data_IF_279953848090
#
_entry.id   IF_279953848090
#
_cell.length_a   1.000
_cell.length_b   1.000
_cell.length_c   1.000
_cell.angle_alpha   90.00
_cell.angle_beta   90.00
_cell.angle_gamma   90.00
#
_symmetry.space_group_name_H-M   'P 1'
#
loop_
_entity.id
_entity.type
_entity.pdbx_description
1 polymer ?
#
# COMPACT_ATOMS: atom_id res chain seq x y z
N UNK A 1 -11.95 3.78 17.33
CA UNK A 1 -12.08 5.16 16.57
C UNK A 1 -11.90 4.79 15.27
N UNK A 2 -13.14 4.90 14.22
CA UNK A 2 -13.28 4.79 13.20
C UNK A 2 -11.70 5.36 12.04
N UNK A 3 -11.40 4.54 11.60
CA UNK A 3 -9.69 5.14 11.26
C UNK A 3 -10.02 6.41 10.00
N UNK A 4 -9.27 7.30 9.34
CA UNK A 4 -9.18 8.59 8.41
C UNK A 4 -8.56 7.86 7.12
N UNK A 5 -7.21 7.13 7.53
CA UNK A 5 -6.79 6.48 5.76
C UNK A 5 -6.88 4.67 6.32
N UNK A 6 -7.10 3.74 5.55
CA UNK A 6 -6.46 2.55 5.23
C UNK A 6 -5.26 2.43 4.07
N UNK A 7 -4.99 1.97 5.06
CA UNK A 7 -3.22 1.42 4.17
C UNK A 7 -3.67 -0.36 3.22
N UNK A 8 -3.54 -0.10 2.72
CA UNK A 8 -3.97 -1.65 2.07
C UNK A 8 -2.73 -2.57 1.11
N UNK A 9 -2.71 -3.31 1.83
CA UNK A 9 -0.94 -3.89 1.53
C UNK A 9 -1.28 -5.35 0.85
N UNK A 10 -1.43 -5.82 -0.27
CA UNK A 10 -1.13 -7.17 -0.35
C UNK A 10 0.20 -7.22 -0.69
N UNK A 11 0.50 -8.59 0.14
CA UNK A 11 1.63 -9.65 0.77
C UNK A 11 1.96 -10.92 -0.09
N UNK A 12 2.60 -11.55 -1.12
CA UNK A 12 2.92 -13.11 -1.17
C UNK A 12 4.34 -13.05 -1.37
N UNK A 13 5.00 -13.80 0.34
CA UNK A 13 6.78 -14.51 0.28
C UNK A 13 7.22 -12.75 0.41
N UNK A 14 7.12 -12.21 1.47
CA UNK A 14 7.54 -10.96 1.40
C UNK A 14 8.19 -10.84 2.76
N UNK A 15 8.77 -12.00 3.71
CA UNK A 15 9.14 -11.89 5.03
C UNK A 15 10.35 -11.57 5.04
N UNK A 16 11.21 -10.94 3.92
CA UNK A 16 12.86 -9.87 4.00
C UNK A 16 12.32 -8.47 4.20
N UNK A 17 11.48 -8.13 3.67
CA UNK A 17 10.92 -6.56 3.48
C UNK A 17 10.00 -6.20 4.25
N UNK A 18 9.16 -6.49 5.21
CA UNK A 18 7.99 -6.73 5.64
C UNK A 18 8.18 -5.27 7.22
N UNK A 19 9.93 -5.57 7.87
CA UNK A 19 10.42 -5.03 8.36
C UNK A 19 10.92 -3.66 8.40
N UNK A 20 11.33 -3.55 7.11
CA UNK A 20 11.54 -2.41 6.51
C UNK A 20 10.78 -1.55 5.90
N UNK A 21 9.65 -1.70 5.48
CA UNK A 21 8.51 -1.53 5.04
C UNK A 21 7.76 -0.61 6.58
N UNK A 22 7.74 -1.36 7.80
CA UNK A 22 6.75 -0.87 9.10
C UNK A 22 7.99 0.47 9.39
N UNK A 23 8.77 -0.09 9.57
CA UNK A 23 9.70 1.01 10.06
C UNK A 23 9.70 2.52 8.78
N UNK A 24 9.71 2.40 7.83
CA UNK A 24 9.40 3.84 6.65
C UNK A 24 7.98 4.15 7.18
N UNK A 25 6.99 3.42 6.69
CA UNK A 25 5.56 3.28 6.70
C UNK A 25 5.30 4.05 7.97
N UNK A 26 5.05 3.66 9.37
CA UNK A 26 4.69 3.83 10.50
C UNK A 26 5.15 5.24 11.13
N UNK A 27 5.97 5.75 10.58
CA UNK A 27 6.81 6.90 11.05
C UNK A 27 6.07 8.57 10.48
N UNK A 28 5.89 7.67 8.98
CA UNK A 28 5.15 8.54 8.13
C UNK A 28 3.43 8.59 8.80
N UNK A 29 3.12 7.73 9.13
CA UNK A 29 0.99 7.64 8.79
C UNK A 29 1.32 8.48 10.43
N UNK A 30 1.87 8.51 11.56
CA UNK A 30 2.07 8.66 12.67
C UNK A 30 2.00 10.08 12.72
N UNK A 31 3.24 10.71 11.78
CA UNK A 31 3.31 12.08 11.31
C UNK A 31 1.69 12.98 11.05
N UNK A 32 0.96 12.51 10.55
CA UNK A 32 -0.50 12.59 9.52
C UNK A 32 -0.68 12.84 10.58
N UNK A 33 -0.74 13.37 12.40
CA UNK A 33 -1.95 13.30 13.21
C UNK A 33 -3.40 12.27 12.99
N UNK A 34 -3.71 11.95 12.49
CA UNK A 34 -4.89 11.22 11.81
C UNK A 34 -5.05 9.63 12.61
N UNK A 35 -5.87 9.00 12.73
CA UNK A 35 -6.52 7.46 12.53
C UNK A 35 -6.23 7.14 11.39
N UNK A 36 -5.77 5.87 11.57
CA UNK A 36 -5.56 5.08 10.34
C UNK A 36 -5.49 3.49 10.95
N UNK A 37 -5.57 2.66 9.81
CA UNK A 37 -5.00 1.75 9.78
C UNK A 37 -4.49 0.91 8.64
N UNK A 38 -3.45 -0.08 8.85
CA UNK A 38 -2.60 -0.95 8.07
C UNK A 38 -2.99 -2.35 7.66
N UNK A 39 -3.89 -2.65 6.44
CA UNK A 39 -4.41 -3.79 6.37
C UNK A 39 -3.36 -4.97 5.15
N UNK A 40 -2.55 -5.70 5.98
CA UNK A 40 -2.14 -6.68 5.24
C UNK A 40 -3.00 -7.88 4.77
N UNK A 41 -2.64 -8.28 3.22
CA UNK A 41 -3.33 -9.18 2.69
C UNK A 41 -2.39 -10.27 2.04
N UNK A 42 -2.66 -11.22 3.07
CA UNK A 42 -1.13 -12.34 2.68
C UNK A 42 -1.65 -13.05 1.53
N UNK A 43 -0.97 -13.42 0.15
CA UNK A 43 -2.17 -14.19 -0.62
C UNK A 43 -1.82 -15.67 -0.86
N UNK A 44 -1.90 -16.10 0.11
CA UNK A 44 -1.12 -17.71 0.84
C UNK A 44 0.01 -17.73 0.65
N UNK A 45 0.96 -17.06 0.88
CA UNK A 45 2.46 -17.14 1.32
C UNK A 45 2.84 -18.82 1.77
N UNK A 46 4.38 -18.72 0.79
CA UNK A 46 4.42 -20.23 1.94
C UNK A 46 5.61 -20.23 2.78
N UNK A 47 6.63 -19.07 2.79
CA UNK A 47 7.49 -18.64 4.10
C UNK A 47 6.78 -17.84 5.20
N UNK A 48 7.34 -17.30 5.90
CA UNK A 48 6.76 -16.67 7.48
C UNK A 48 6.43 -15.59 7.02
N UNK A 49 6.18 -15.23 5.73
CA UNK A 49 5.48 -13.94 5.70
C UNK A 49 3.94 -13.71 6.76
N UNK A 50 3.30 -15.22 6.74
CA UNK A 50 1.89 -14.86 7.76
C UNK A 50 2.42 -14.54 8.67
N UNK A 51 3.15 -15.45 9.32
CA UNK A 51 3.20 -15.39 10.42
C UNK A 51 3.95 -14.07 11.21
N UNK A 52 4.92 -13.40 10.42
CA UNK A 52 5.10 -12.16 10.89
C UNK A 52 4.33 -11.37 10.55
N UNK A 53 3.37 -11.08 10.12
CA UNK A 53 2.28 -10.57 9.43
C UNK A 53 1.25 -10.37 10.88
N UNK A 54 1.10 -11.57 11.42
CA UNK A 54 0.46 -12.01 12.84
C UNK A 54 1.07 -11.68 14.16
N UNK A 55 2.58 -11.67 13.91
CA UNK A 55 3.35 -11.07 15.14
C UNK A 55 2.93 -9.41 15.37
N UNK A 56 2.94 -8.58 14.32
CA UNK A 56 3.07 -7.77 13.75
C UNK A 56 1.40 -7.01 14.11
N UNK A 57 0.50 -7.51 13.77
CA UNK A 57 -1.33 -7.18 14.36
C UNK A 57 -1.03 -7.67 15.97
N UNK A 58 -0.20 -8.47 16.63
CA UNK A 58 -0.46 -8.70 18.14
C UNK A 58 0.31 -7.53 18.72
N UNK A 59 1.40 -6.79 18.08
CA UNK A 59 2.20 -5.92 18.90
C UNK A 59 1.53 -4.30 18.45
N UNK A 60 0.90 -4.25 17.28
CA UNK A 60 0.18 -2.62 16.87
C UNK A 60 -1.40 -3.26 16.81
N UNK A 61 -2.14 -2.51 17.53
CA UNK A 61 -3.00 -2.28 17.29
C UNK A 61 -4.16 -2.17 15.89
N UNK A 62 -3.18 -1.00 15.29
CA UNK A 62 -3.35 -0.18 13.94
C UNK A 62 -3.27 -1.22 12.95
N UNK A 63 -2.55 -2.46 13.18
CA UNK A 63 -2.11 -3.62 12.47
C UNK A 63 -3.73 -4.54 11.86
N UNK A 64 -3.89 -4.59 11.02
CA UNK A 64 -4.85 -6.38 10.29
C UNK A 64 -4.12 -7.02 9.41
N UNK A 65 -3.78 -8.16 9.95
CA UNK A 65 -3.12 -9.66 8.76
C UNK A 65 -4.46 -10.12 8.71
N UNK A 66 -4.76 -10.38 7.03
CA UNK A 66 -5.88 -11.34 6.66
C UNK A 66 -5.19 -12.11 5.55
N UNK A 67 -5.38 -13.88 5.94
CA UNK A 67 -5.08 -14.21 4.79
C UNK A 67 -5.85 -15.04 4.01
N UNK A 68 -6.00 -15.23 2.91
CA UNK A 68 -6.56 -15.75 1.84
C UNK A 68 -6.36 -17.26 2.24
N UNK A 69 -7.24 -18.14 1.54
CA UNK A 69 -7.27 -19.04 2.02
C UNK A 69 -6.04 -20.32 0.61
N UNK A 70 -5.92 -19.52 -0.09
CA UNK A 70 -4.45 -20.13 -0.96
C UNK A 70 -4.20 -18.56 -1.89
N UNK A 71 -3.11 -18.80 -3.02
CA UNK A 71 -2.72 -17.77 -3.92
C UNK A 71 -4.00 -17.23 -4.86
N UNK A 72 -4.16 -16.40 -5.24
CA UNK A 72 -5.46 -16.12 -6.25
C UNK A 72 -5.11 -14.56 -7.07
N UNK A 73 -3.54 -14.06 -6.92
CA UNK A 73 -2.72 -13.31 -7.13
C UNK A 73 -3.04 -12.03 -6.85
N UNK A 74 -2.30 -10.72 -7.02
CA UNK A 74 -2.14 -9.68 -6.46
C UNK A 74 -3.61 -9.07 -6.61
N UNK A 75 -4.35 -8.17 -7.60
CA UNK A 75 -5.73 -8.17 -7.90
C UNK A 75 -6.55 -8.40 -7.14
N UNK A 76 -6.78 -9.95 -6.63
CA UNK A 76 -7.87 -10.35 -5.73
C UNK A 76 -7.47 -10.13 -4.36
N UNK A 77 -6.11 -9.94 -3.86
CA UNK A 77 -5.90 -9.78 -2.29
C UNK A 77 -5.78 -8.40 -2.14
N UNK A 78 -6.00 -7.18 -3.42
CA UNK A 78 -5.72 -5.60 -3.72
C UNK A 78 -7.37 -5.90 -2.97
N UNK A 79 -8.25 -6.10 -4.31
CA UNK A 79 -10.03 -6.29 -3.74
C UNK A 79 -10.31 -7.25 -2.48
N UNK A 80 -9.69 -7.95 -2.00
CA UNK A 80 -10.18 -8.58 -0.30
C UNK A 80 -9.79 -7.27 0.28
N UNK A 81 -8.56 -6.25 0.44
CA UNK A 81 -8.31 -5.62 1.75
C UNK A 81 -9.15 -4.10 1.05
N UNK A 82 -9.44 -3.98 -0.18
CA UNK A 82 -10.36 -2.86 -0.34
C UNK A 82 -11.94 -2.81 0.04
N UNK A 83 -12.23 -4.05 0.86
CA UNK A 83 -13.59 -4.36 1.45
C UNK A 83 -13.50 -4.53 2.33
N UNK A 84 -12.53 -4.45 2.93
CA UNK A 84 -12.11 -4.57 4.42
C UNK A 84 -11.77 -3.53 5.06
N UNK A 85 -11.34 -2.16 4.18
CA UNK A 85 -10.55 -0.66 4.58
C UNK A 85 -12.12 -0.01 4.94
N UNK A 86 -11.91 0.70 6.59
CA UNK A 86 -12.94 1.60 6.71
C UNK A 86 -12.56 2.83 6.66
N UNK A 87 -11.55 3.28 6.32
CA UNK A 87 -11.51 4.91 6.15
C UNK A 87 -12.14 5.73 5.51
N UNK A 88 -11.79 6.51 5.70
CA UNK A 88 -12.22 7.65 4.51
C UNK A 88 -11.86 7.96 3.08
N UNK A 89 -10.73 7.68 3.06
CA UNK A 89 -9.56 7.42 2.39
C UNK A 89 -8.50 5.92 2.29
N UNK A 90 -8.47 5.58 1.43
CA UNK A 90 -7.93 3.91 1.11
C UNK A 90 -6.33 4.76 0.15
N UNK A 91 -5.24 3.96 0.58
CA UNK A 91 -4.12 4.09 -0.82
C UNK A 91 -3.91 2.51 -0.32
N UNK A 92 -3.78 2.31 -1.76
CA UNK A 92 -3.13 0.68 -1.79
C UNK A 92 -1.52 1.26 -2.38
N UNK A 93 -0.60 0.13 -1.79
CA UNK A 93 0.69 0.07 -1.76
C UNK A 93 1.02 -1.61 -2.00
N UNK A 94 2.19 -1.80 -2.51
CA UNK A 94 3.03 -2.42 -1.96
C UNK A 94 4.26 -3.52 -1.29
N UNK A 95 4.14 -4.39 -0.90
CA UNK A 95 5.14 -4.62 0.59
C UNK A 95 6.48 -4.11 -0.07
N UNK A 96 7.28 -4.81 -1.37
CA UNK A 96 8.51 -4.80 -2.23
C UNK A 96 9.20 -3.41 -1.89
N UNK A 97 8.71 -2.75 -1.02
CA UNK A 97 9.42 -1.63 -0.38
C UNK A 97 9.51 -0.50 -2.13
N UNK A 98 9.11 -0.78 -3.56
CA UNK A 98 9.38 0.43 -4.76
C UNK A 98 8.34 1.36 -4.47
N UNK A 99 7.18 1.11 -3.39
CA UNK A 99 6.42 2.38 -3.42
C UNK A 99 7.05 3.25 -1.71
N UNK A 100 7.36 4.42 -2.43
CA UNK A 100 8.19 5.16 -0.91
C UNK A 100 6.83 5.83 -0.19
N UNK A 101 6.69 5.34 0.93
CA UNK A 101 6.06 5.54 1.71
C UNK A 101 5.58 7.22 1.81
N UNK A 102 7.02 8.15 1.98
CA UNK A 102 7.48 9.14 1.96
C UNK A 102 6.37 10.36 1.23
N UNK A 103 5.58 10.00 0.00
CA UNK A 103 4.94 10.58 -0.59
C UNK A 103 3.55 10.37 -0.34
N UNK A 104 3.17 9.50 0.79
CA UNK A 104 1.20 9.51 1.15
C UNK A 104 1.21 11.02 1.90
N UNK A 105 1.98 11.54 2.57
CA UNK A 105 1.71 12.79 2.63
C UNK A 105 1.29 14.23 1.59
N UNK A 106 1.77 14.32 0.71
CA UNK A 106 1.36 14.99 -0.17
C UNK A 106 0.08 13.98 -1.05
N UNK A 107 0.19 12.96 -1.22
CA UNK A 107 -1.35 12.59 -1.73
C UNK A 107 -2.14 12.50 -0.88
N UNK A 108 -2.21 12.61 0.83
CA UNK A 108 -3.45 12.88 1.18
C UNK A 108 -3.65 14.57 1.32
N UNK A 109 -2.79 15.63 1.58
CA UNK A 109 -2.83 16.85 0.59
C UNK A 109 -3.42 17.00 -0.04
N UNK A 110 -3.38 16.22 -1.12
CA UNK A 110 -4.47 16.64 -2.55
C UNK A 110 -5.64 15.86 -2.47
N UNK A 111 -6.00 14.55 -1.40
CA UNK A 111 -6.63 14.38 -1.60
C UNK A 111 -7.99 15.33 -0.56
N UNK A 112 -7.38 16.42 0.52
CA UNK A 112 -8.15 16.68 1.29
C UNK A 112 -8.66 18.36 0.17
N UNK A 113 -7.90 18.52 -0.77
CA UNK A 113 -8.43 19.70 -1.71
C UNK A 113 -9.30 18.93 -2.70
N UNK A 114 -9.90 18.20 -2.00
CA UNK A 114 -11.39 17.32 -2.86
C UNK A 114 -11.38 16.50 -4.10
N UNK A 115 -10.34 16.27 -4.79
CA UNK A 115 -9.61 15.05 -5.42
C UNK A 115 -10.12 13.88 -5.05
N UNK A 116 -10.82 13.19 -6.24
CA UNK A 116 -11.60 12.13 -5.54
C UNK A 116 -10.50 10.73 -5.68
N UNK A 117 -9.37 10.61 -6.68
CA UNK A 117 -8.58 9.13 -6.93
C UNK A 117 -7.29 10.72 -7.28
N UNK A 118 -6.39 10.30 -6.54
CA UNK A 118 -4.82 10.53 -6.13
C UNK A 118 -3.90 9.36 -6.25
N UNK A 119 -3.07 9.29 -8.13
CA UNK A 119 -1.83 8.52 -8.01
C UNK A 119 -0.66 9.47 -8.01
N UNK A 120 0.01 8.29 -7.49
CA UNK A 120 2.16 8.13 -8.04
C UNK A 120 2.24 8.15 -9.44
N UNK A 121 3.06 8.76 -10.21
CA UNK A 121 3.42 8.78 -11.65
C UNK A 121 5.21 8.55 -11.28
N UNK A 122 5.50 7.32 -11.93
CA UNK A 122 7.06 7.50 -11.85
C UNK A 122 7.68 8.34 -12.98
N UNK A 123 8.23 9.40 -12.91
CA UNK A 123 8.98 10.49 -13.25
C UNK A 123 10.44 9.62 -13.82
N UNK A 124 11.28 9.10 -13.17
CA UNK A 124 12.67 8.52 -13.71
C UNK A 124 12.67 7.41 -14.13
N UNK A 125 12.98 7.07 -15.55
CA UNK A 125 13.47 5.60 -15.47
C UNK A 125 14.61 5.84 -16.31
N UNK A 126 15.16 5.02 -15.82
CA UNK A 126 16.78 5.02 -16.08
C UNK A 126 17.09 4.05 -17.64
N UNK A 127 16.37 3.63 -18.24
CA UNK A 127 16.42 2.74 -19.22
C UNK A 127 15.16 2.85 -19.66
N UNK A 128 14.34 3.77 -20.18
CA UNK A 128 13.17 3.63 -21.19
C UNK A 128 13.63 4.48 -22.44
N UNK A 129 13.92 3.01 -23.28
CA UNK A 129 13.69 3.60 -24.38
C UNK A 129 12.62 4.72 -25.74
N UNK A 130 13.56 5.19 -26.15
CA UNK A 130 12.72 6.40 -26.38
C UNK A 130 11.06 6.39 -27.27
N UNK A 131 11.04 4.77 -27.55
CA UNK A 131 9.59 4.48 -28.09
C UNK A 131 8.85 4.36 -27.17
N UNK A 132 9.02 4.10 -25.71
CA UNK A 132 8.48 3.69 -24.38
C UNK A 132 8.10 5.50 -24.09
N UNK A 133 8.60 6.23 -24.20
CA UNK A 133 8.17 7.76 -24.10
C UNK A 133 7.13 8.68 -24.69
N UNK A 134 7.17 8.12 -26.04
CA UNK A 134 6.16 8.36 -27.17
C UNK A 134 5.11 8.26 -26.94
N UNK A 135 3.92 6.90 -26.50
CA UNK A 135 3.15 5.80 -25.80
C UNK A 135 2.75 6.56 -24.66
N UNK A 136 3.45 7.18 -23.36
CA UNK A 136 3.58 7.53 -22.49
C UNK A 136 2.57 8.81 -22.52
N UNK A 137 3.49 9.89 -23.21
CA UNK A 137 2.74 10.93 -23.34
C UNK A 137 1.63 10.95 -23.72
N UNK A 138 1.30 10.47 -25.05
CA UNK A 138 0.13 10.22 -25.93
C UNK A 138 -0.90 9.48 -24.60
N UNK A 139 -0.78 8.86 -24.14
CA UNK A 139 -1.98 8.51 -22.86
C UNK A 139 -2.37 9.12 -22.28
N UNK A 140 -1.33 10.31 -21.41
CA UNK A 140 -1.67 11.12 -20.60
C UNK A 140 -2.42 12.26 -21.30
N UNK A 141 -1.80 12.40 -22.45
CA UNK A 141 -2.97 13.57 -23.00
C UNK A 141 -4.06 13.33 -23.38
N UNK A 142 -5.03 12.52 -23.35
CA UNK A 142 -5.91 11.69 -23.85
C UNK A 142 -7.04 12.34 -22.31
#
# INVERSE_FOLDING_TARGET
MVPVLSIVIPAYNEEGCLAELLNRLKPVLESLGAPYEIIFIDDGSRDRTYSLLCELAQKYPEIAAVRLSRNFGHQAALTAGLTLARGQAVISMDADLQHPPELIPQMVDLWKQGNQVVATIRTETRDADASKKLTSTLFISL
#
